data_IF_292907629059
#
_entry.id   IF_292907629059
#
_cell.length_a   1.000
_cell.length_b   1.000
_cell.length_c   1.000
_cell.angle_alpha   90.00
_cell.angle_beta   90.00
_cell.angle_gamma   90.00
#
_symmetry.space_group_name_H-M   'P 1'
#
loop_
_entity.id
_entity.type
_entity.pdbx_description
1 polymer ?
2 non-polymer ?
3 non-polymer ?
4 non-polymer ?
5 non-polymer ?
6 water ?
#
# COMPACT_ATOMS: atom_id res chain seq x y z
N UNK A 8 -24.77 -20.79 -6.85
CA UNK A 8 -24.64 -20.18 -5.52
C UNK A 8 -25.54 -18.93 -5.29
N UNK A 9 -25.69 -18.50 -4.01
CA UNK A 9 -26.44 -17.32 -3.53
C UNK A 9 -25.65 -16.64 -2.39
N UNK A 10 -25.99 -15.36 -2.09
CA UNK A 10 -25.37 -14.63 -0.97
C UNK A 10 -26.15 -14.96 0.33
N UNK A 11 -25.49 -14.92 1.51
CA UNK A 11 -26.20 -15.21 2.77
C UNK A 11 -27.40 -14.33 3.00
N UNK A 12 -28.36 -14.80 3.80
CA UNK A 12 -29.56 -14.04 4.13
C UNK A 12 -29.18 -12.78 4.92
N UNK A 13 -28.16 -12.91 5.81
CA UNK A 13 -27.65 -11.84 6.66
C UNK A 13 -27.09 -10.66 5.87
N UNK A 14 -26.31 -10.97 4.80
CA UNK A 14 -25.71 -9.99 3.90
C UNK A 14 -26.78 -9.30 3.11
N UNK A 15 -27.67 -10.10 2.50
CA UNK A 15 -28.82 -9.68 1.70
C UNK A 15 -29.77 -8.78 2.47
N UNK A 16 -29.90 -9.00 3.78
CA UNK A 16 -30.75 -8.24 4.69
C UNK A 16 -30.33 -6.76 4.84
N UNK A 17 -29.04 -6.45 4.61
CA UNK A 17 -28.49 -5.08 4.76
C UNK A 17 -28.03 -4.48 3.44
N UNK A 18 -27.59 -5.31 2.48
CA UNK A 18 -27.05 -4.84 1.22
C UNK A 18 -27.74 -5.39 -0.02
N UNK A 19 -27.98 -4.51 -1.03
CA UNK A 19 -28.50 -4.85 -2.35
C UNK A 19 -27.30 -5.01 -3.26
N UNK A 20 -27.04 -6.24 -3.70
CA UNK A 20 -25.91 -6.60 -4.55
C UNK A 20 -26.12 -6.24 -6.03
N UNK A 21 -25.07 -5.66 -6.66
CA UNK A 21 -25.07 -5.26 -8.07
C UNK A 21 -23.82 -5.76 -8.84
N UNK A 22 -23.44 -5.03 -9.92
CA UNK A 22 -22.33 -5.28 -10.86
C UNK A 22 -20.98 -5.64 -10.23
N UNK A 23 -20.28 -6.62 -10.81
CA UNK A 23 -18.93 -7.03 -10.38
C UNK A 23 -17.89 -5.94 -10.72
N UNK A 24 -16.94 -5.69 -9.81
CA UNK A 24 -15.91 -4.66 -9.99
C UNK A 24 -14.55 -5.23 -10.41
N UNK A 25 -14.28 -6.45 -9.96
CA UNK A 25 -13.05 -7.19 -10.27
C UNK A 25 -13.12 -8.67 -10.00
N UNK A 26 -13.11 -9.49 -11.08
CA UNK A 26 -13.17 -10.96 -10.98
C UNK A 26 -11.78 -11.59 -10.78
N UNK A 31 -12.16 -11.36 -5.56
CA UNK A 31 -13.51 -11.06 -6.12
C UNK A 31 -14.21 -9.85 -5.40
N UNK A 32 -14.43 -8.72 -6.16
CA UNK A 32 -15.05 -7.48 -5.64
C UNK A 32 -16.36 -7.13 -6.35
N UNK A 33 -17.43 -6.89 -5.57
CA UNK A 33 -18.72 -6.51 -6.13
C UNK A 33 -19.23 -5.19 -5.60
N UNK A 34 -20.07 -4.52 -6.39
CA UNK A 34 -20.68 -3.26 -5.97
C UNK A 34 -22.03 -3.56 -5.31
N UNK A 35 -22.25 -3.01 -4.12
CA UNK A 35 -23.51 -3.20 -3.41
C UNK A 35 -24.04 -1.86 -2.91
N UNK A 36 -25.27 -1.84 -2.46
CA UNK A 36 -25.89 -0.64 -1.94
C UNK A 36 -26.37 -0.90 -0.52
N UNK A 37 -25.99 -0.05 0.43
CA UNK A 37 -26.47 -0.25 1.79
C UNK A 37 -27.94 0.18 1.80
N UNK A 38 -28.86 -0.74 2.15
CA UNK A 38 -30.31 -0.49 2.19
C UNK A 38 -30.66 0.71 3.07
N UNK A 39 -29.98 0.84 4.23
CA UNK A 39 -30.21 1.89 5.23
C UNK A 39 -29.94 3.27 4.68
N UNK A 40 -28.81 3.44 4.00
CA UNK A 40 -28.32 4.74 3.52
C UNK A 40 -28.50 5.01 2.05
N UNK A 41 -28.73 3.96 1.24
CA UNK A 41 -28.80 3.95 -0.21
C UNK A 41 -27.46 4.30 -0.82
N UNK A 42 -26.43 4.40 0.03
CA UNK A 42 -25.07 4.72 -0.41
C UNK A 42 -24.45 3.47 -1.04
N UNK A 43 -23.51 3.66 -2.00
CA UNK A 43 -22.79 2.60 -2.70
C UNK A 43 -21.69 2.08 -1.78
N UNK A 44 -21.35 0.79 -1.87
CA UNK A 44 -20.26 0.13 -1.11
C UNK A 44 -19.53 -0.86 -2.01
N UNK A 45 -18.41 -1.41 -1.54
CA UNK A 45 -17.69 -2.45 -2.28
C UNK A 45 -17.63 -3.70 -1.40
N UNK A 46 -18.13 -4.83 -1.92
CA UNK A 46 -18.11 -6.08 -1.17
C UNK A 46 -17.10 -7.08 -1.72
N UNK A 47 -16.00 -7.29 -0.96
CA UNK A 47 -14.90 -8.20 -1.27
C UNK A 47 -15.22 -9.62 -0.74
N UNK A 48 -15.38 -10.56 -1.68
CA UNK A 48 -15.63 -11.97 -1.42
C UNK A 48 -14.27 -12.75 -1.47
N UNK A 49 -13.84 -13.31 -0.31
CA UNK A 49 -12.63 -14.13 -0.16
C UNK A 49 -13.15 -15.54 0.09
N UNK A 50 -13.02 -16.44 -0.90
CA UNK A 50 -13.52 -17.84 -0.81
C UNK A 50 -12.80 -18.71 0.24
N UNK A 51 -13.58 -19.49 1.03
CA UNK A 51 -13.09 -20.35 2.12
C UNK A 51 -12.21 -21.50 1.66
N UNK A 67 -6.56 -16.28 8.78
CA UNK A 67 -5.82 -15.25 8.04
C UNK A 67 -6.75 -14.07 7.62
N UNK A 68 -8.04 -14.36 7.42
CA UNK A 68 -9.06 -13.34 7.08
C UNK A 68 -9.52 -12.72 8.39
N UNK A 69 -9.49 -13.48 9.50
CA UNK A 69 -9.83 -12.99 10.84
C UNK A 69 -8.79 -11.98 11.31
N UNK A 70 -7.51 -12.20 10.91
CA UNK A 70 -6.38 -11.32 11.20
C UNK A 70 -6.48 -10.03 10.36
N UNK A 71 -6.85 -10.17 9.06
CA UNK A 71 -7.02 -9.06 8.12
C UNK A 71 -8.11 -8.08 8.67
N UNK A 72 -9.22 -8.63 9.20
CA UNK A 72 -10.35 -7.89 9.78
C UNK A 72 -9.88 -7.21 11.06
N UNK A 73 -9.15 -7.98 11.91
CA UNK A 73 -8.59 -7.52 13.17
C UNK A 73 -7.64 -6.35 12.95
N UNK A 74 -6.75 -6.45 11.92
CA UNK A 74 -5.84 -5.35 11.58
C UNK A 74 -6.65 -4.10 11.12
N UNK A 75 -7.49 -4.28 10.09
CA UNK A 75 -8.30 -3.21 9.49
C UNK A 75 -9.32 -2.51 10.37
N UNK A 76 -9.82 -3.18 11.41
CA UNK A 76 -10.78 -2.59 12.35
C UNK A 76 -10.09 -1.58 13.28
N UNK A 77 -8.81 -1.88 13.65
CA UNK A 77 -7.98 -1.05 14.54
C UNK A 77 -7.36 0.15 13.83
N UNK A 78 -6.87 -0.04 12.59
CA UNK A 78 -6.22 1.00 11.77
C UNK A 78 -7.20 2.08 11.39
N UNK A 79 -6.80 3.34 11.60
CA UNK A 79 -7.62 4.51 11.27
C UNK A 79 -6.79 5.67 10.63
N UNK A 80 -6.74 5.70 9.28
CA UNK A 80 -5.96 6.69 8.54
C UNK A 80 -6.63 7.00 7.22
N UNK A 81 -6.58 8.27 6.74
CA UNK A 81 -7.23 8.62 5.47
C UNK A 81 -6.74 7.82 4.26
N UNK A 82 -5.49 7.33 4.27
CA UNK A 82 -4.91 6.58 3.16
C UNK A 82 -4.87 5.08 3.33
N UNK A 83 -5.67 4.55 4.27
CA UNK A 83 -5.87 3.13 4.51
C UNK A 83 -7.39 2.84 4.44
N UNK A 84 -7.81 1.91 3.55
CA UNK A 84 -9.20 1.46 3.35
C UNK A 84 -9.87 1.01 4.68
N UNK A 85 -11.14 1.42 4.90
CA UNK A 85 -11.87 1.09 6.12
C UNK A 85 -12.91 -0.03 5.89
N UNK A 86 -13.07 -0.89 6.91
CA UNK A 86 -14.05 -1.99 6.93
C UNK A 86 -15.32 -1.36 7.43
N UNK A 87 -16.43 -1.58 6.71
CA UNK A 87 -17.73 -1.04 7.11
C UNK A 87 -18.52 -2.16 7.80
N UNK A 88 -18.33 -3.42 7.34
CA UNK A 88 -19.06 -4.60 7.82
C UNK A 88 -18.38 -5.90 7.36
N UNK A 89 -18.64 -7.00 8.06
CA UNK A 89 -18.05 -8.30 7.75
C UNK A 89 -19.03 -9.48 7.96
N UNK A 90 -19.02 -10.44 7.02
CA UNK A 90 -19.88 -11.63 7.06
C UNK A 90 -19.06 -12.90 6.84
N UNK A 91 -19.14 -13.82 7.80
CA UNK A 91 -18.43 -15.09 7.78
C UNK A 91 -19.45 -16.21 7.55
N UNK A 92 -19.56 -16.67 6.28
CA UNK A 92 -20.50 -17.70 5.85
C UNK A 92 -19.80 -18.84 5.08
N UNK A 93 -20.38 -19.30 3.93
CA UNK A 93 -19.80 -20.34 3.05
C UNK A 93 -18.50 -19.79 2.47
N UNK A 94 -18.43 -18.44 2.37
CA UNK A 94 -17.30 -17.62 1.97
C UNK A 94 -17.26 -16.42 2.93
N UNK A 95 -16.16 -15.67 2.90
CA UNK A 95 -16.03 -14.47 3.72
C UNK A 95 -16.43 -13.28 2.88
N UNK A 96 -17.26 -12.37 3.45
CA UNK A 96 -17.71 -11.16 2.75
C UNK A 96 -17.24 -9.93 3.53
N UNK A 97 -16.46 -9.06 2.88
CA UNK A 97 -15.91 -7.86 3.51
C UNK A 97 -16.46 -6.62 2.82
N UNK A 98 -17.18 -5.77 3.58
CA UNK A 98 -17.80 -4.52 3.09
C UNK A 98 -16.81 -3.40 3.29
N UNK A 99 -16.43 -2.75 2.20
CA UNK A 99 -15.47 -1.65 2.19
C UNK A 99 -16.05 -0.42 1.52
N UNK A 100 -15.42 0.73 1.76
CA UNK A 100 -15.82 1.98 1.12
C UNK A 100 -15.49 1.87 -0.38
N UNK A 101 -16.37 2.38 -1.24
CA UNK A 101 -16.17 2.26 -2.68
C UNK A 101 -15.20 3.29 -3.19
N UNK A 102 -14.15 2.81 -3.88
CA UNK A 102 -13.12 3.65 -4.48
C UNK A 102 -13.50 3.77 -5.93
N UNK A 103 -14.11 4.92 -6.26
CA UNK A 103 -14.63 5.19 -7.57
C UNK A 103 -13.58 5.32 -8.70
N UNK A 104 -12.32 5.60 -8.35
CA UNK A 104 -11.23 5.70 -9.33
C UNK A 104 -10.57 4.38 -9.72
N UNK A 105 -10.92 3.31 -9.03
CA UNK A 105 -10.35 1.99 -9.31
C UNK A 105 -8.95 1.80 -8.79
N UNK A 106 -8.21 0.85 -9.40
CA UNK A 106 -6.82 0.48 -9.05
C UNK A 106 -5.84 1.42 -9.73
N UNK A 107 -4.69 1.69 -9.07
CA UNK A 107 -3.60 2.51 -9.60
C UNK A 107 -2.92 1.76 -10.75
N UNK A 108 -3.01 0.43 -10.70
CA UNK A 108 -2.47 -0.45 -11.72
C UNK A 108 -3.02 -0.09 -13.09
N UNK A 109 -4.35 0.16 -13.16
CA UNK A 109 -5.03 0.54 -14.40
C UNK A 109 -4.55 1.90 -14.97
N UNK A 110 -3.95 2.77 -14.11
CA UNK A 110 -3.42 4.07 -14.54
C UNK A 110 -1.98 3.94 -15.09
N UNK A 111 -1.30 2.80 -14.81
CA UNK A 111 0.09 2.53 -15.21
C UNK A 111 0.33 1.42 -16.26
N UNK A 112 -0.67 0.56 -16.55
CA UNK A 112 -0.58 -0.54 -17.55
C UNK A 112 -0.24 -0.06 -18.97
N UNK A 113 0.46 -0.93 -19.71
CA UNK A 113 0.83 -0.68 -21.11
C UNK A 113 1.70 0.53 -21.32
N UNK A 114 2.70 0.70 -20.43
CA UNK A 114 3.66 1.81 -20.45
C UNK A 114 3.02 3.21 -20.39
N UNK A 115 1.87 3.28 -19.70
CA UNK A 115 1.15 4.51 -19.42
C UNK A 115 1.95 5.23 -18.34
N UNK A 116 2.21 6.51 -18.59
CA UNK A 116 3.00 7.32 -17.69
C UNK A 116 2.18 8.41 -17.03
N UNK A 117 2.32 8.50 -15.69
CA UNK A 117 1.70 9.50 -14.82
C UNK A 117 2.61 10.75 -14.80
N UNK A 118 2.01 11.99 -14.89
CA UNK A 118 2.73 13.28 -14.81
C UNK A 118 3.54 13.30 -13.49
N UNK A 119 4.77 13.84 -13.49
CA UNK A 119 5.58 13.89 -12.27
C UNK A 119 4.84 14.42 -11.02
N UNK A 120 3.90 15.37 -11.21
CA UNK A 120 3.10 15.97 -10.13
C UNK A 120 2.11 14.98 -9.51
N UNK A 121 1.51 14.12 -10.35
CA UNK A 121 0.54 13.12 -9.89
C UNK A 121 1.26 12.02 -9.14
N UNK A 122 2.52 11.72 -9.54
CA UNK A 122 3.38 10.75 -8.86
C UNK A 122 3.64 11.27 -7.47
N UNK A 123 4.04 12.56 -7.36
CA UNK A 123 4.32 13.17 -6.08
C UNK A 123 3.15 13.07 -5.14
N UNK A 124 1.95 13.40 -5.61
CA UNK A 124 0.73 13.39 -4.80
C UNK A 124 0.38 11.99 -4.24
N UNK A 125 0.39 11.01 -5.13
CA UNK A 125 0.07 9.61 -4.85
C UNK A 125 1.10 9.01 -3.91
N UNK A 126 2.38 9.20 -4.26
CA UNK A 126 3.50 8.68 -3.51
C UNK A 126 3.55 9.20 -2.10
N UNK A 127 3.35 10.53 -1.92
CA UNK A 127 3.31 11.18 -0.62
C UNK A 127 2.30 10.51 0.26
N UNK A 128 1.10 10.23 -0.29
CA UNK A 128 0.03 9.53 0.43
C UNK A 128 0.40 8.08 0.80
N UNK A 129 1.05 7.34 -0.14
CA UNK A 129 1.53 5.98 0.13
C UNK A 129 2.57 6.03 1.27
N UNK A 130 3.45 7.07 1.27
CA UNK A 130 4.44 7.20 2.35
C UNK A 130 3.77 7.44 3.71
N UNK A 131 2.77 8.31 3.75
CA UNK A 131 2.04 8.60 4.96
C UNK A 131 1.33 7.35 5.51
N UNK A 132 0.66 6.62 4.61
CA UNK A 132 -0.06 5.38 4.90
C UNK A 132 0.85 4.32 5.50
N UNK A 133 1.99 4.03 4.82
CA UNK A 133 3.00 3.07 5.25
C UNK A 133 3.66 3.53 6.56
N UNK A 134 4.01 4.82 6.68
CA UNK A 134 4.58 5.30 7.93
C UNK A 134 3.65 4.93 9.10
N UNK A 135 2.31 5.17 8.92
CA UNK A 135 1.24 4.88 9.89
C UNK A 135 1.29 3.43 10.30
N UNK A 136 1.25 2.51 9.31
CA UNK A 136 1.33 1.07 9.50
C UNK A 136 2.53 0.70 10.37
N UNK A 137 3.74 1.15 9.98
CA UNK A 137 5.01 0.89 10.67
C UNK A 137 5.00 1.49 12.09
N UNK A 138 4.52 2.73 12.25
CA UNK A 138 4.37 3.36 13.56
C UNK A 138 3.50 2.48 14.47
N UNK A 139 2.42 1.87 13.93
CA UNK A 139 1.48 0.98 14.64
C UNK A 139 1.85 -0.53 14.51
N UNK A 140 3.13 -0.82 14.23
CA UNK A 140 3.69 -2.17 14.12
C UNK A 140 3.12 -3.17 13.14
N UNK A 141 2.71 -2.71 11.94
CA UNK A 141 2.16 -3.55 10.88
C UNK A 141 3.04 -3.44 9.66
N UNK A 142 3.28 -4.58 9.00
CA UNK A 142 4.08 -4.67 7.79
C UNK A 142 3.13 -5.19 6.69
N UNK A 143 2.86 -4.40 5.63
CA UNK A 143 1.92 -4.77 4.57
C UNK A 143 2.40 -5.99 3.83
N UNK A 144 3.68 -5.99 3.42
CA UNK A 144 4.31 -7.15 2.78
C UNK A 144 3.85 -7.46 1.34
N UNK A 145 2.80 -6.79 0.85
CA UNK A 145 2.30 -7.00 -0.50
C UNK A 145 1.90 -5.69 -1.22
N UNK A 146 2.76 -4.63 -1.12
CA UNK A 146 2.48 -3.36 -1.82
C UNK A 146 2.76 -3.48 -3.32
N UNK A 147 1.72 -3.21 -4.13
CA UNK A 147 1.72 -3.29 -5.59
C UNK A 147 0.79 -2.19 -6.12
N UNK A 148 0.94 -1.75 -7.39
CA UNK A 148 -0.05 -0.81 -7.95
C UNK A 148 -1.48 -1.37 -7.92
N UNK A 149 -1.66 -2.70 -7.88
CA UNK A 149 -2.99 -3.35 -7.81
C UNK A 149 -3.64 -3.33 -6.40
N UNK A 150 -2.89 -2.87 -5.40
CA UNK A 150 -3.36 -2.76 -4.01
C UNK A 150 -3.48 -1.29 -3.59
N UNK A 151 -3.29 -0.36 -4.54
CA UNK A 151 -3.44 1.09 -4.35
C UNK A 151 -4.70 1.51 -5.13
N UNK A 152 -5.70 2.05 -4.39
CA UNK A 152 -6.98 2.47 -4.94
C UNK A 152 -7.16 3.97 -4.93
N UNK A 153 -7.59 4.51 -6.07
CA UNK A 153 -7.86 5.94 -6.30
C UNK A 153 -9.32 6.26 -5.93
N UNK A 154 -9.54 7.32 -5.13
CA UNK A 154 -10.87 7.73 -4.67
C UNK A 154 -11.81 8.20 -5.75
N UNK A 155 -11.30 9.01 -6.70
CA UNK A 155 -12.12 9.54 -7.79
C UNK A 155 -11.55 9.28 -9.19
N UNK A 156 -12.40 9.49 -10.21
CA UNK A 156 -12.00 9.34 -11.61
C UNK A 156 -11.06 10.50 -12.04
N UNK A 157 -10.87 11.54 -11.17
CA UNK A 157 -9.99 12.69 -11.39
C UNK A 157 -8.51 12.36 -11.05
N UNK A 158 -7.52 13.05 -11.68
CA UNK A 158 -6.08 12.81 -11.46
C UNK A 158 -5.69 13.20 -10.05
N UNK A 159 -5.99 14.43 -9.63
CA UNK A 159 -5.71 14.82 -8.25
C UNK A 159 -6.87 14.23 -7.44
N UNK A 160 -6.56 13.22 -6.59
CA UNK A 160 -7.51 12.52 -5.71
C UNK A 160 -6.80 11.81 -4.56
N UNK A 161 -7.59 11.30 -3.60
CA UNK A 161 -7.05 10.58 -2.47
C UNK A 161 -6.79 9.14 -2.85
N UNK A 162 -5.69 8.57 -2.35
CA UNK A 162 -5.38 7.16 -2.60
C UNK A 162 -5.56 6.35 -1.30
N UNK A 163 -5.92 5.07 -1.42
CA UNK A 163 -6.07 4.22 -0.24
C UNK A 163 -5.39 2.87 -0.45
N UNK A 164 -4.63 2.41 0.56
CA UNK A 164 -3.90 1.15 0.55
C UNK A 164 -4.86 0.07 0.97
N UNK A 165 -4.95 -0.97 0.13
CA UNK A 165 -5.86 -2.11 0.34
C UNK A 165 -5.11 -3.45 0.42
N UNK A 166 -5.86 -4.55 0.64
CA UNK A 166 -5.39 -5.95 0.66
C UNK A 166 -4.30 -6.26 1.70
N UNK A 167 -4.75 -6.47 2.94
CA UNK A 167 -3.88 -6.78 4.06
C UNK A 167 -3.80 -8.28 4.40
N UNK A 168 -4.06 -9.13 3.40
CA UNK A 168 -4.03 -10.58 3.54
C UNK A 168 -2.68 -11.10 3.97
N UNK A 169 -1.63 -10.54 3.37
CA UNK A 169 -0.21 -10.87 3.61
C UNK A 169 0.44 -10.17 4.80
N UNK A 170 -0.20 -9.12 5.36
CA UNK A 170 0.41 -8.39 6.47
C UNK A 170 0.82 -9.19 7.71
N UNK A 171 1.90 -8.76 8.38
CA UNK A 171 2.44 -9.37 9.59
C UNK A 171 2.34 -8.36 10.72
N UNK A 172 2.29 -8.84 11.98
CA UNK A 172 2.22 -7.97 13.16
C UNK A 172 3.45 -8.15 14.05
N UNK A 173 4.22 -7.06 14.24
CA UNK A 173 5.39 -7.03 15.10
C UNK A 173 4.94 -6.98 16.58
N UNK A 175 6.62 -8.28 20.60
CA UNK A 175 7.85 -8.87 21.15
C UNK A 175 8.17 -10.21 20.48
N UNK A 176 9.38 -10.32 19.92
CA UNK A 176 9.84 -11.50 19.21
C UNK A 176 10.36 -12.63 20.10
N UNK A 177 10.53 -13.81 19.48
CA UNK A 177 11.09 -15.01 20.10
C UNK A 177 12.58 -14.76 20.34
N UNK A 178 13.22 -13.91 19.50
CA UNK A 178 14.64 -13.57 19.65
C UNK A 178 14.82 -12.74 20.94
N UNK A 179 14.02 -11.67 21.12
CA UNK A 179 14.06 -10.84 22.32
C UNK A 179 13.92 -11.71 23.60
N UNK A 180 13.02 -12.72 23.59
CA UNK A 180 12.81 -13.63 24.72
C UNK A 180 14.03 -14.57 24.96
N UNK A 181 14.65 -15.07 23.88
CA UNK A 181 15.82 -15.96 23.89
C UNK A 181 17.04 -15.23 24.49
N UNK A 182 17.30 -13.98 24.04
CA UNK A 182 18.44 -13.19 24.50
C UNK A 182 18.47 -12.87 25.99
N UNK A 183 17.30 -12.96 26.68
CA UNK A 183 17.24 -12.75 28.14
C UNK A 183 17.99 -13.87 28.91
N UNK A 184 18.13 -15.05 28.30
CA UNK A 184 18.90 -16.15 28.86
C UNK A 184 20.38 -16.10 28.49
N UNK A 185 21.19 -17.06 29.01
CA UNK A 185 22.61 -17.17 28.68
C UNK A 185 22.75 -18.12 27.49
N UNK A 186 23.51 -17.72 26.44
CA UNK A 186 23.59 -18.55 25.22
C UNK A 186 24.49 -19.78 25.29
N UNK A 187 24.63 -20.39 26.48
CA UNK A 187 25.44 -21.58 26.60
C UNK A 187 25.12 -22.59 25.48
N UNK A 188 23.81 -22.86 25.28
CA UNK A 188 23.29 -23.83 24.32
C UNK A 188 22.74 -23.22 23.05
N UNK A 189 22.75 -21.88 22.94
CA UNK A 189 22.25 -21.20 21.76
C UNK A 189 23.12 -21.42 20.50
N UNK A 190 22.46 -21.74 19.36
CA UNK A 190 23.06 -21.98 18.04
C UNK A 190 23.67 -20.69 17.50
N UNK A 191 24.79 -20.78 16.71
CA UNK A 191 25.44 -19.57 16.20
C UNK A 191 24.57 -18.73 15.29
N UNK A 192 23.86 -19.39 14.36
CA UNK A 192 22.99 -18.70 13.42
C UNK A 192 21.98 -17.78 14.12
N UNK A 193 21.54 -18.16 15.33
CA UNK A 193 20.57 -17.39 16.10
C UNK A 193 21.25 -16.11 16.51
N UNK A 194 22.48 -16.20 17.03
CA UNK A 194 23.28 -15.06 17.41
C UNK A 194 23.61 -14.18 16.21
N UNK A 195 23.80 -14.78 15.02
CA UNK A 195 24.06 -14.00 13.81
C UNK A 195 22.83 -13.20 13.39
N UNK A 196 21.64 -13.81 13.44
CA UNK A 196 20.37 -13.18 13.07
C UNK A 196 20.10 -11.85 13.82
N UNK A 197 20.73 -11.65 14.99
CA UNK A 197 20.62 -10.46 15.87
C UNK A 197 20.96 -9.14 15.15
N UNK A 198 21.94 -9.17 14.23
CA UNK A 198 22.36 -8.01 13.46
C UNK A 198 21.31 -7.45 12.52
N UNK A 199 20.72 -8.35 11.72
CA UNK A 199 19.70 -8.12 10.70
C UNK A 199 18.31 -7.89 11.29
N UNK A 200 17.99 -8.48 12.48
CA UNK A 200 16.69 -8.43 13.16
C UNK A 200 16.02 -7.07 13.23
N UNK A 201 14.70 -7.05 13.31
CA UNK A 201 13.90 -5.84 13.40
C UNK A 201 13.95 -4.87 12.22
N UNK A 202 14.24 -5.38 10.99
CA UNK A 202 14.30 -4.62 9.73
C UNK A 202 13.42 -5.25 8.61
N UNK A 203 12.38 -6.02 9.00
CA UNK A 203 11.44 -6.69 8.07
C UNK A 203 10.52 -5.65 7.43
N UNK A 204 10.25 -4.54 8.15
CA UNK A 204 9.44 -3.41 7.68
C UNK A 204 10.06 -2.84 6.38
N UNK A 205 11.41 -2.79 6.28
CA UNK A 205 12.15 -2.32 5.10
C UNK A 205 11.71 -2.99 3.77
N UNK A 206 10.95 -4.10 3.84
CA UNK A 206 10.42 -4.73 2.64
C UNK A 206 9.39 -3.85 1.94
N UNK A 207 8.61 -3.08 2.70
CA UNK A 207 7.61 -2.14 2.20
C UNK A 207 8.26 -0.93 1.50
N UNK A 208 9.45 -0.50 1.96
CA UNK A 208 10.18 0.61 1.35
C UNK A 208 10.72 0.16 0.02
N UNK A 209 11.10 -1.12 -0.10
CA UNK A 209 11.54 -1.66 -1.37
C UNK A 209 10.35 -1.53 -2.34
N UNK A 210 9.17 -2.10 -1.98
CA UNK A 210 7.94 -2.06 -2.77
C UNK A 210 7.55 -0.66 -3.27
N UNK A 211 7.59 0.34 -2.37
CA UNK A 211 7.30 1.73 -2.71
C UNK A 211 8.29 2.23 -3.75
N UNK A 212 9.54 1.81 -3.60
CA UNK A 212 10.60 2.13 -4.56
C UNK A 212 10.30 1.53 -5.93
N UNK A 213 9.81 0.29 -5.96
CA UNK A 213 9.44 -0.41 -7.20
C UNK A 213 8.17 0.25 -7.79
N UNK A 214 7.22 0.68 -6.92
CA UNK A 214 5.98 1.34 -7.37
C UNK A 214 6.32 2.69 -8.00
N UNK A 215 7.09 3.52 -7.26
CA UNK A 215 7.52 4.86 -7.70
C UNK A 215 8.24 4.82 -9.08
N UNK A 216 9.13 3.83 -9.32
CA UNK A 216 9.83 3.59 -10.59
C UNK A 216 8.80 3.38 -11.72
N UNK A 217 7.80 2.48 -11.49
CA UNK A 217 6.70 2.19 -12.43
C UNK A 217 5.87 3.44 -12.76
N UNK A 218 5.43 4.22 -11.76
CA UNK A 218 4.68 5.46 -12.00
C UNK A 218 5.42 6.51 -12.81
N UNK A 219 6.70 6.74 -12.44
CA UNK A 219 7.60 7.71 -13.07
C UNK A 219 8.00 7.38 -14.49
N UNK A 220 8.27 6.08 -14.80
CA UNK A 220 8.75 5.61 -16.11
C UNK A 220 7.75 4.92 -17.04
N UNK A 221 6.71 4.32 -16.48
CA UNK A 221 5.75 3.56 -17.27
C UNK A 221 6.18 2.11 -17.40
N UNK A 222 7.47 1.79 -17.08
CA UNK A 222 8.07 0.45 -17.12
C UNK A 222 8.61 -0.03 -15.73
N UNK A 223 8.69 -1.38 -15.48
CA UNK A 223 9.21 -1.85 -14.17
C UNK A 223 10.75 -1.87 -14.08
N UNK A 224 11.32 -1.77 -12.86
CA UNK A 224 12.78 -1.79 -12.74
C UNK A 224 13.43 -3.13 -13.04
N UNK A 225 12.86 -4.22 -12.48
CA UNK A 225 13.33 -5.60 -12.62
C UNK A 225 12.29 -6.37 -13.41
N UNK A 226 12.71 -7.02 -14.50
CA UNK A 226 11.82 -7.71 -15.45
C UNK A 226 12.61 -8.68 -16.33
N UNK A 227 11.90 -9.70 -16.85
CA UNK A 227 12.45 -10.72 -17.74
C UNK A 227 12.28 -10.35 -19.26
N UNK A 228 11.74 -9.13 -19.57
CA UNK A 228 11.59 -8.65 -20.97
C UNK A 228 12.93 -8.12 -21.50
N UNK A 229 13.41 -8.72 -22.62
CA UNK A 229 14.67 -8.41 -23.29
C UNK A 229 15.91 -8.35 -22.36
N UNK A 230 16.12 -9.45 -21.60
CA UNK A 230 17.23 -9.63 -20.64
C UNK A 230 17.66 -11.09 -20.58
N UNK A 231 18.94 -11.32 -20.24
CA UNK A 231 19.54 -12.65 -20.08
C UNK A 231 19.63 -12.98 -18.59
N UNK A 232 19.87 -11.94 -17.80
CA UNK A 232 20.01 -11.97 -16.34
C UNK A 232 18.67 -12.37 -15.70
N UNK A 233 18.69 -13.38 -14.79
CA UNK A 233 17.49 -13.87 -14.08
C UNK A 233 16.90 -12.77 -13.22
N UNK A 234 15.56 -12.83 -12.98
CA UNK A 234 14.85 -11.87 -12.14
C UNK A 234 15.46 -11.89 -10.74
N UNK A 235 15.74 -13.08 -10.18
CA UNK A 235 16.41 -13.23 -8.88
C UNK A 235 17.76 -12.50 -8.88
N UNK A 236 18.53 -12.60 -9.99
CA UNK A 236 19.82 -11.92 -10.10
C UNK A 236 19.74 -10.39 -10.12
N UNK A 237 18.85 -9.80 -10.96
CA UNK A 237 18.64 -8.35 -11.03
C UNK A 237 18.30 -7.81 -9.64
N UNK A 238 17.29 -8.43 -8.96
CA UNK A 238 16.83 -8.00 -7.64
C UNK A 238 17.91 -8.10 -6.57
N UNK A 239 18.60 -9.26 -6.49
CA UNK A 239 19.65 -9.43 -5.49
C UNK A 239 20.81 -8.47 -5.72
N UNK A 240 21.21 -8.28 -7.01
CA UNK A 240 22.27 -7.34 -7.36
C UNK A 240 21.85 -5.87 -7.17
N UNK A 241 20.53 -5.59 -7.26
CA UNK A 241 19.95 -4.26 -7.17
C UNK A 241 20.16 -3.41 -8.42
N UNK A 242 20.51 -4.06 -9.55
CA UNK A 242 20.79 -3.41 -10.84
C UNK A 242 19.55 -3.35 -11.75
N UNK A 243 18.72 -2.32 -11.51
CA UNK A 243 17.47 -2.05 -12.23
C UNK A 243 17.76 -1.65 -13.65
N UNK A 244 16.82 -1.94 -14.54
CA UNK A 244 16.93 -1.57 -15.94
C UNK A 244 16.69 -0.07 -16.10
N UNK A 245 17.75 0.67 -16.46
CA UNK A 245 17.65 2.11 -16.65
C UNK A 245 17.65 2.54 -18.14
N UNK A 246 16.55 3.17 -18.59
CA UNK A 246 16.41 3.65 -19.98
C UNK A 246 16.47 5.19 -19.97
N UNK A 247 17.65 5.77 -20.32
CA UNK A 247 17.81 7.24 -20.28
C UNK A 247 16.72 8.08 -20.96
N UNK A 248 16.35 7.72 -22.21
CA UNK A 248 15.31 8.39 -23.01
C UNK A 248 14.04 8.61 -22.19
N UNK A 249 13.63 7.58 -21.43
CA UNK A 249 12.43 7.63 -20.62
C UNK A 249 12.65 8.53 -19.39
N UNK A 250 13.78 8.33 -18.68
CA UNK A 250 14.14 9.09 -17.47
C UNK A 250 14.57 10.55 -17.67
N UNK A 251 14.69 10.99 -18.94
CA UNK A 251 15.03 12.37 -19.28
C UNK A 251 13.84 13.30 -18.94
N UNK A 252 12.60 12.79 -19.07
CA UNK A 252 11.38 13.54 -18.76
C UNK A 252 11.09 13.56 -17.23
N UNK A 253 11.96 12.90 -16.44
CA UNK A 253 11.86 12.80 -14.99
C UNK A 253 12.99 13.62 -14.36
N UNK A 254 12.68 14.33 -13.25
CA UNK A 254 13.63 15.14 -12.48
C UNK A 254 14.70 14.28 -11.81
N UNK A 255 15.83 14.91 -11.38
CA UNK A 255 16.91 14.22 -10.67
C UNK A 255 16.46 13.94 -9.23
N UNK A 256 15.68 14.87 -8.61
CA UNK A 256 15.11 14.71 -7.25
C UNK A 256 14.28 13.42 -7.17
N UNK A 257 13.40 13.18 -8.17
CA UNK A 257 12.53 12.00 -8.26
C UNK A 257 13.37 10.72 -8.35
N UNK A 258 14.28 10.66 -9.35
CA UNK A 258 15.19 9.54 -9.56
C UNK A 258 16.11 9.29 -8.36
N UNK A 259 16.58 10.34 -7.66
CA UNK A 259 17.42 10.18 -6.47
C UNK A 259 16.69 9.40 -5.39
N UNK A 260 15.39 9.72 -5.17
CA UNK A 260 14.55 9.03 -4.19
C UNK A 260 14.42 7.53 -4.51
N UNK A 261 14.17 7.18 -5.79
CA UNK A 261 14.07 5.79 -6.26
C UNK A 261 15.39 5.06 -5.92
N UNK A 262 16.52 5.63 -6.33
CA UNK A 262 17.86 5.11 -6.07
C UNK A 262 18.11 4.87 -4.56
N UNK A 263 17.58 5.77 -3.69
CA UNK A 263 17.74 5.72 -2.23
C UNK A 263 16.84 4.64 -1.57
N UNK A 264 15.69 4.32 -2.22
CA UNK A 264 14.72 3.30 -1.77
C UNK A 264 15.07 1.91 -2.35
N UNK A 265 15.60 1.83 -3.59
CA UNK A 265 15.96 0.57 -4.24
C UNK A 265 17.40 0.14 -3.89
N UNK A 266 17.66 0.06 -2.59
CA UNK A 266 18.95 -0.28 -1.98
C UNK A 266 18.88 -1.73 -1.46
N UNK A 267 19.85 -2.57 -1.90
CA UNK A 267 19.97 -3.98 -1.52
C UNK A 267 19.99 -4.21 0.01
N UNK A 268 20.94 -3.61 0.75
CA UNK A 268 21.07 -3.70 2.20
C UNK A 268 19.87 -3.04 2.91
N UNK A 269 18.95 -3.82 3.55
CA UNK A 269 17.79 -3.19 4.20
C UNK A 269 18.13 -2.18 5.29
N UNK A 270 19.32 -2.33 5.91
CA UNK A 270 19.77 -1.46 6.98
C UNK A 270 20.14 -0.11 6.47
N UNK A 271 20.67 -0.04 5.22
CA UNK A 271 21.07 1.18 4.51
C UNK A 271 19.91 1.83 3.76
N UNK A 272 18.90 1.04 3.38
CA UNK A 272 17.70 1.45 2.65
C UNK A 272 16.93 2.51 3.41
N UNK A 273 16.39 3.52 2.67
CA UNK A 273 15.57 4.62 3.18
C UNK A 273 14.33 4.12 3.86
N UNK A 274 13.90 4.83 4.91
CA UNK A 274 12.66 4.55 5.63
C UNK A 274 11.60 5.52 5.11
N UNK A 275 10.34 5.33 5.48
CA UNK A 275 9.28 6.24 5.09
C UNK A 275 9.56 7.66 5.58
N UNK A 276 10.13 7.77 6.79
CA UNK A 276 10.53 9.01 7.46
C UNK A 276 11.59 9.76 6.60
N UNK A 277 12.66 9.05 6.24
CA UNK A 277 13.76 9.57 5.42
C UNK A 277 13.24 10.01 4.04
N UNK A 278 12.37 9.14 3.44
CA UNK A 278 11.73 9.40 2.16
C UNK A 278 10.93 10.72 2.25
N UNK A 279 10.00 10.83 3.27
CA UNK A 279 9.17 12.00 3.55
C UNK A 279 9.99 13.28 3.81
N UNK A 280 11.28 13.15 4.22
CA UNK A 280 12.18 14.30 4.43
C UNK A 280 12.95 14.69 3.14
N UNK A 281 12.93 13.82 2.10
CA UNK A 281 13.65 14.00 0.84
C UNK A 281 13.23 15.25 0.05
N UNK A 282 14.22 15.95 -0.57
CA UNK A 282 13.90 17.16 -1.36
C UNK A 282 12.70 17.05 -2.31
N UNK A 283 12.49 15.86 -2.92
CA UNK A 283 11.41 15.65 -3.87
C UNK A 283 10.05 15.86 -3.25
N UNK A 284 9.93 15.57 -1.95
CA UNK A 284 8.67 15.66 -1.23
C UNK A 284 8.45 16.96 -0.47
N UNK A 285 9.47 17.85 -0.49
CA UNK A 285 9.39 19.17 0.11
C UNK A 285 8.76 20.12 -0.94
N UNK A 286 7.50 19.83 -1.34
CA UNK A 286 6.69 20.56 -2.34
C UNK A 286 5.41 21.05 -1.68
N UNK A 287 5.45 22.33 -1.23
CA UNK A 287 4.36 22.99 -0.53
C UNK A 287 3.00 23.05 -1.20
N UNK A 288 2.99 22.96 -2.54
CA UNK A 288 1.78 22.98 -3.34
C UNK A 288 1.12 21.61 -3.31
N UNK A 289 1.95 20.54 -3.45
CA UNK A 289 1.49 19.15 -3.44
C UNK A 289 0.85 18.88 -2.08
N UNK A 290 1.56 19.22 -0.97
CA UNK A 290 1.09 19.05 0.42
C UNK A 290 -0.28 19.73 0.62
N UNK A 291 -0.39 20.98 0.10
CA UNK A 291 -1.60 21.80 0.07
C UNK A 291 -2.75 21.09 -0.66
N UNK A 292 -2.50 20.56 -1.89
CA UNK A 292 -3.46 19.85 -2.75
C UNK A 292 -4.09 18.64 -2.03
N UNK A 293 -3.26 17.81 -1.34
CA UNK A 293 -3.69 16.64 -0.58
C UNK A 293 -4.59 17.11 0.58
N UNK A 294 -4.10 18.12 1.35
CA UNK A 294 -4.80 18.75 2.48
C UNK A 294 -6.17 19.27 2.07
N UNK A 295 -6.25 19.83 0.86
CA UNK A 295 -7.47 20.36 0.25
C UNK A 295 -8.40 19.23 -0.17
N UNK A 296 -7.84 18.05 -0.58
CA UNK A 296 -8.63 16.86 -0.97
C UNK A 296 -9.16 16.17 0.27
N UNK A 297 -8.39 16.27 1.37
CA UNK A 297 -8.71 15.69 2.68
C UNK A 297 -10.01 16.30 3.21
N UNK A 298 -10.01 17.66 3.45
CA UNK A 298 -11.19 18.39 3.95
C UNK A 298 -12.42 18.22 3.05
N UNK A 299 -12.20 18.07 1.71
CA UNK A 299 -13.23 17.84 0.70
C UNK A 299 -14.04 16.58 0.99
N UNK A 300 -13.36 15.50 1.47
CA UNK A 300 -13.98 14.22 1.87
C UNK A 300 -14.59 14.35 3.27
N UNK A 301 -13.88 15.08 4.15
CA UNK A 301 -14.28 15.31 5.54
C UNK A 301 -15.53 16.19 5.76
N UNK A 302 -15.97 16.96 4.74
CA UNK A 302 -17.17 17.82 4.80
C UNK A 302 -18.44 17.03 5.10
N UNK A 303 -18.55 15.79 4.57
CA UNK A 303 -19.68 14.87 4.77
C UNK A 303 -19.84 14.44 6.25
N UNK A 304 -18.73 13.97 6.88
CA UNK A 304 -18.65 13.49 8.26
C UNK A 304 -18.70 14.59 9.35
N UNK A 305 -18.22 15.82 9.01
CA UNK A 305 -18.09 17.02 9.87
C UNK A 305 -19.20 17.37 10.87
N UNK A 306 -18.91 17.15 12.18
CA UNK A 306 -19.82 17.49 13.28
C UNK A 306 -19.51 18.94 13.75
N UNK A 307 -20.54 19.79 14.03
CA UNK A 307 -20.28 21.21 14.41
C UNK A 307 -19.27 21.38 15.53
N UNK A 308 -18.36 22.35 15.34
CA UNK A 308 -17.25 22.58 16.25
C UNK A 308 -17.57 23.37 17.49
N UNK A 309 -16.83 23.09 18.58
CA UNK A 309 -16.96 23.72 19.89
C UNK A 309 -16.63 25.22 19.84
N UNK A 310 -15.34 25.60 19.60
CA UNK A 310 -14.86 27.00 19.51
C UNK A 310 -15.05 27.81 20.79
#
# INVERSE_FOLDING_TARGET
GPLGSHMSVYPKALRDEYIMSKTLGSGACGEVKLAFERKTCKKVAIKIISKRKFAIGSAREADPALNVETEIEILKKLNHPCIIKIKNFFDAEDYYIVLELMEGGELFDKVVGNKRLKEATCKLYFYQMLLAVQYLHENGIIHRDLKPENVLLSSQEEDCLIKITDFGHSKILGETSLMRTLCGTPTYLAPEVLVSVGTAGYNRAVDCWSLGVILFICLSGYPPFSEHRTQVSLKDQITSGKYNFIPEVWAEVSEKALDLVKKLLVVDPKARFTTEEALRHPWLQDEDMKRKFQDLLSEENESTALPQVLAQPSTSRKRPREGEAEGAE
#
